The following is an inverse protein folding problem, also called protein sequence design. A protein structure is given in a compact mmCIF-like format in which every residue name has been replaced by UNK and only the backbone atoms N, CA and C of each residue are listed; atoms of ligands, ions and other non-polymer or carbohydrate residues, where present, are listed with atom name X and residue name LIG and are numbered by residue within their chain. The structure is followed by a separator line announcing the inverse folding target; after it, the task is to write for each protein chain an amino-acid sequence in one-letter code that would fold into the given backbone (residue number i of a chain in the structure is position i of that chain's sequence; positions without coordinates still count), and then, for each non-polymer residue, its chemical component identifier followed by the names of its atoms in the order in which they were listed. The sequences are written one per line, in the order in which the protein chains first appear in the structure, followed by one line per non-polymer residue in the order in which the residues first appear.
data_IF_406775780768
#
_entry.id   IF_406775780768
#
_cell.length_a   1.000
_cell.length_b   1.000
_cell.length_c   1.000
_cell.angle_alpha   90.00
_cell.angle_beta   90.00
_cell.angle_gamma   90.00
#
_symmetry.space_group_name_H-M   'P 1'
#
loop_
_entity.id
_entity.type
_entity.pdbx_description
1 polymer ?
#
# COMPACT_ATOMS: atom_id res chain seq x y z
N UNK A 1 -10.05 -13.47 6.75
CA UNK A 1 -9.32 -11.99 6.66
C UNK A 1 -10.74 -10.92 6.22
N UNK A 2 -10.80 -10.22 7.48
CA UNK A 2 -12.24 -9.23 7.07
C UNK A 2 -11.33 -9.02 5.38
N UNK A 3 -12.95 -8.74 4.33
CA UNK A 3 -12.77 -8.08 3.39
C UNK A 3 -12.88 -6.35 3.67
N UNK A 4 -12.22 -5.42 3.58
CA UNK A 4 -12.07 -4.33 3.52
C UNK A 4 -13.45 -3.75 2.86
N UNK A 5 -13.64 -4.31 1.48
CA UNK A 5 -14.56 -3.94 0.69
C UNK A 5 -15.42 -5.22 -0.14
N UNK A 6 -16.65 -5.38 0.28
CA UNK A 6 -17.33 -6.11 0.01
C UNK A 6 -18.42 -5.99 -1.52
N UNK A 7 -17.27 -6.60 -3.09
CA UNK A 7 -17.59 -5.88 -4.06
C UNK A 7 -18.90 -6.71 -4.38
N UNK A 8 -19.65 -7.54 -3.32
CA UNK A 8 -21.08 -8.15 -3.80
C UNK A 8 -22.50 -6.74 -3.85
N UNK A 9 -21.76 -5.53 -2.59
CA UNK A 9 -22.64 -4.82 -1.96
C UNK A 9 -22.22 -3.12 -3.31
N UNK A 10 -21.88 -3.41 -3.80
CA UNK A 10 -21.73 -2.61 -4.84
C UNK A 10 -22.43 -2.28 -6.21
N UNK A 11 -23.26 -1.19 -5.91
CA UNK A 11 -23.92 -0.49 -6.77
C UNK A 11 -23.26 0.03 -8.23
N UNK A 12 -24.05 0.61 -9.54
CA UNK A 12 -23.50 0.85 -10.56
C UNK A 12 -22.59 2.06 -10.21
N UNK A 13 -21.30 2.04 -11.19
CA UNK A 13 -20.40 3.76 -10.95
C UNK A 13 -19.38 3.10 -10.23
N UNK A 14 -19.00 1.58 -9.88
CA UNK A 14 -17.35 1.40 -9.69
C UNK A 14 -17.17 1.08 -10.85
N UNK A 15 -15.69 1.29 -11.00
CA UNK A 15 -14.57 1.19 -11.77
C UNK A 15 -13.65 0.34 -11.76
N UNK A 16 -13.57 -0.92 -11.98
CA UNK A 16 -12.45 -2.12 -11.39
C UNK A 16 -11.22 -1.74 -12.66
N UNK A 17 -10.19 -1.27 -11.72
CA UNK A 17 -9.01 -0.92 -12.87
C UNK A 17 -7.75 -1.91 -12.62
N UNK A 18 -7.27 -2.81 -13.68
CA UNK A 18 -6.36 -3.54 -13.11
C UNK A 18 -4.38 -3.01 -13.25
N UNK A 19 -4.51 -1.61 -12.81
CA UNK A 19 -3.22 -1.44 -12.22
C UNK A 19 -3.56 0.21 -11.79
N UNK A 20 -2.43 0.68 -10.98
CA UNK A 20 -2.38 2.34 -10.11
C UNK A 20 -2.28 3.00 -10.99
N UNK A 21 -1.29 3.03 -12.45
CA UNK A 21 -1.28 4.18 -13.34
C UNK A 21 -2.52 4.16 -13.78
N UNK A 22 -3.80 3.32 -14.11
CA UNK A 22 -4.98 3.49 -14.84
C UNK A 22 -5.87 4.20 -13.62
N UNK A 23 -5.68 3.92 -12.19
CA UNK A 23 -6.44 4.36 -11.19
C UNK A 23 -6.12 5.99 -11.07
N UNK A 24 -5.06 6.16 -11.24
CA UNK A 24 -4.40 7.55 -11.14
C UNK A 24 -4.99 8.41 -12.40
N UNK A 25 -4.49 8.16 -13.70
CA UNK A 25 -4.64 8.53 -14.80
C UNK A 25 -6.62 9.12 -14.66
N UNK A 26 -7.39 8.24 -14.63
CA UNK A 26 -8.89 8.10 -13.68
C UNK A 26 -9.15 9.09 -13.05
N UNK A 27 -8.49 9.04 -12.29
CA UNK A 27 -8.94 10.56 -10.69
C UNK A 27 -7.89 11.45 -11.63
N UNK A 28 -7.31 11.86 -11.94
CA UNK A 28 -6.51 12.98 -12.51
C UNK A 28 -7.26 13.51 -13.54
N UNK A 29 -7.92 12.79 -14.22
CA UNK A 29 -8.89 13.08 -15.33
C UNK A 29 -10.10 13.76 -15.11
N UNK A 30 -10.53 13.24 -13.96
CA UNK A 30 -12.33 13.62 -13.43
C UNK A 30 -11.96 14.19 -11.90
N UNK A 31 -12.84 15.12 -11.96
CA UNK A 31 -13.05 16.01 -10.35
C UNK A 31 -14.16 15.07 -9.73
N UNK A 32 -15.00 14.55 -9.97
CA UNK A 32 -15.92 13.22 -9.38
C UNK A 32 -15.71 12.09 -8.80
N UNK A 33 -13.95 11.65 -9.10
CA UNK A 33 -13.48 10.22 -8.91
C UNK A 33 -12.67 10.33 -8.03
N UNK A 34 -13.15 9.20 -7.55
CA UNK A 34 -12.23 8.35 -6.20
C UNK A 34 -11.61 7.30 -5.90
N UNK A 35 -10.71 7.26 -5.83
CA UNK A 35 -9.47 6.17 -6.16
C UNK A 35 -8.87 5.63 -4.50
N UNK A 36 -8.30 4.54 -4.67
CA UNK A 36 -7.09 4.28 -3.60
C UNK A 36 -5.66 3.59 -4.57
N UNK A 37 -5.03 3.54 -4.34
CA UNK A 37 -3.47 3.43 -4.31
C UNK A 37 -2.57 3.39 -3.20
N UNK A 38 -1.85 2.73 -3.51
CA UNK A 38 -0.02 2.98 -2.14
C UNK A 38 0.10 3.93 -2.08
N UNK A 39 0.87 4.29 -0.73
CA UNK A 39 1.40 5.26 -0.97
C UNK A 39 2.70 6.19 -1.79
N UNK A 40 3.35 4.49 -2.09
CA UNK A 40 4.53 4.48 -3.26
C UNK A 40 3.96 5.36 -4.30
N UNK A 41 3.23 5.11 -4.41
CA UNK A 41 2.23 5.09 -6.22
C UNK A 41 2.15 6.98 -6.30
N UNK A 42 1.92 7.24 -4.97
CA UNK A 42 1.48 8.73 -4.84
C UNK A 42 2.52 9.87 -5.33
N UNK A 43 1.90 10.63 -6.43
CA UNK A 43 2.71 11.93 -7.03
C UNK A 43 1.47 13.17 -7.39
N UNK A 44 2.05 14.09 -7.59
CA UNK A 44 1.89 15.48 -7.61
C UNK A 44 0.26 15.19 -8.55
N UNK A 45 0.05 14.80 -9.30
CA UNK A 45 -1.32 14.18 -10.67
C UNK A 45 -2.43 14.17 -9.74
N UNK A 46 -2.46 13.69 -8.57
CA UNK A 46 -4.03 13.15 -7.89
C UNK A 46 -3.56 13.97 -6.46
N UNK A 47 -4.66 14.21 -5.67
CA UNK A 47 -4.64 14.87 -4.21
C UNK A 47 -4.81 13.63 -3.23
N UNK A 48 -3.83 13.70 -2.17
CA UNK A 48 -4.80 12.96 -1.87
C UNK A 48 -5.51 13.24 -0.47
N UNK A 49 -6.66 12.59 0.26
CA UNK A 49 -7.32 12.56 0.86
C UNK A 49 -7.28 12.41 2.55
N UNK A 50 -7.49 12.77 3.36
CA UNK A 50 -7.47 12.62 4.90
C UNK A 50 -8.72 11.48 4.97
N UNK A 51 -8.32 10.55 5.57
CA UNK A 51 -9.04 9.58 6.72
C UNK A 51 -9.08 9.42 7.57
N UNK A 52 -10.27 9.52 7.97
CA UNK A 52 -11.15 10.30 9.50
C UNK A 52 -10.60 11.62 9.74
N UNK A 53 -10.24 12.68 9.46
CA UNK A 53 -9.24 13.95 9.53
C UNK A 53 -7.74 13.53 9.78
N UNK A 54 -7.12 12.23 9.30
CA UNK A 54 -5.69 12.48 9.23
C UNK A 54 -5.05 11.91 7.65
N UNK A 55 -3.91 12.56 7.63
CA UNK A 55 -3.04 12.72 6.08
C UNK A 55 -2.53 11.57 6.31
N UNK A 56 -2.32 10.76 5.15
CA UNK A 56 -1.64 9.92 4.80
C UNK A 56 0.14 9.85 4.72
N UNK A 57 0.20 10.18 5.91
CA UNK A 57 2.37 10.38 6.01
C UNK A 57 2.74 9.29 6.47
N UNK A 58 3.41 9.25 6.06
CA UNK A 58 5.00 8.41 6.88
C UNK A 58 4.74 8.03 8.06
N UNK A 59 4.56 9.61 9.22
CA UNK A 59 4.67 9.51 10.42
C UNK A 59 3.26 9.00 10.90
N UNK A 60 2.30 9.57 10.82
CA UNK A 60 1.29 8.79 10.76
C UNK A 60 0.35 7.35 10.79
N UNK A 61 1.46 6.85 9.70
CA UNK A 61 1.63 5.38 9.86
C UNK A 61 2.21 5.04 10.80
N UNK A 62 3.22 5.48 11.23
CA UNK A 62 4.53 4.51 12.09
C UNK A 62 4.17 4.90 13.14
N UNK A 63 3.15 5.99 13.68
CA UNK A 63 2.31 6.65 15.19
C UNK A 63 1.12 5.39 14.82
N UNK A 64 0.49 4.76 13.93
CA UNK A 64 -0.92 4.37 13.96
C UNK A 64 -1.74 5.08 14.09
N UNK A 65 -1.97 6.46 13.79
CA UNK A 65 -2.88 7.29 13.36
C UNK A 65 -3.35 7.12 12.40
N UNK A 66 -3.08 6.70 11.79
CA UNK A 66 -3.30 6.74 10.25
C UNK A 66 -4.10 5.30 9.78
N UNK A 67 -5.29 4.99 10.20
CA UNK A 67 -5.75 3.31 10.42
C UNK A 67 -5.63 2.91 8.75
N UNK A 68 -6.25 3.48 8.02
CA UNK A 68 -5.88 3.08 6.64
C UNK A 68 -4.78 2.14 6.03
N UNK A 69 -4.02 1.49 6.66
CA UNK A 69 -2.81 1.13 6.56
C UNK A 69 -2.64 -0.52 6.81
N UNK A 70 -1.84 -1.01 6.45
CA UNK A 70 -1.71 -2.46 6.08
C UNK A 70 -0.29 -3.47 6.02
N UNK A 71 0.21 -3.62 7.05
CA UNK A 71 1.64 -4.61 6.47
C UNK A 71 2.14 -5.00 5.13
N UNK A 72 3.14 -4.73 4.35
CA UNK A 72 3.20 -6.05 3.36
C UNK A 72 4.27 -7.52 4.46
N UNK A 73 4.02 -8.51 4.05
CA UNK A 73 3.83 -9.77 4.86
C UNK A 73 5.14 -10.41 3.84
N UNK A 74 6.06 -11.03 4.50
CA UNK A 74 6.56 -12.23 3.82
C UNK A 74 6.29 -13.80 4.41
N UNK A 75 5.31 -14.32 3.31
CA UNK A 75 5.01 -15.15 3.56
C UNK A 75 5.56 -16.52 3.32
N UNK A 76 5.72 -17.58 4.11
CA UNK A 76 6.62 -18.89 3.63
C UNK A 76 5.90 -20.05 4.17
N UNK A 77 6.42 -20.99 3.78
CA UNK A 77 5.57 -22.69 4.13
C UNK A 77 5.16 -23.03 5.31
N UNK A 78 4.25 -23.18 5.97
CA UNK A 78 4.54 -23.92 7.20
C UNK A 78 5.08 -24.87 7.56
N UNK A 79 6.03 -25.52 8.41
CA UNK A 79 6.26 -26.45 8.86
C UNK A 79 7.34 -27.05 7.79
N UNK A 80 8.14 -26.50 6.95
CA UNK A 80 9.12 -26.19 5.90
C UNK A 80 10.38 -25.41 6.53
N UNK A 81 11.37 -26.38 6.32
CA UNK A 81 12.69 -25.46 6.49
C UNK A 81 13.24 -24.83 5.06
N UNK A 82 13.56 -23.02 5.34
CA UNK A 82 13.45 -22.22 4.43
C UNK A 82 15.36 -22.69 3.68
N UNK A 83 15.68 -22.48 2.34
CA UNK A 83 17.07 -22.73 1.83
C UNK A 83 17.95 -21.57 2.73
N UNK A 84 19.20 -21.75 2.69
CA UNK A 84 20.33 -20.84 3.10
C UNK A 84 19.71 -19.00 2.35
N UNK A 85 19.53 -19.59 0.84
CA UNK A 85 19.37 -18.40 -0.06
C UNK A 85 18.14 -17.67 0.15
N UNK A 86 17.05 -18.56 0.61
CA UNK A 86 15.73 -17.48 1.24
C UNK A 86 15.79 -16.67 2.49
N UNK A 87 16.51 -17.48 3.15
CA UNK A 87 17.17 -17.14 4.89
C UNK A 87 17.29 -15.61 4.20
N UNK A 88 18.87 -15.72 3.57
CA UNK A 88 19.77 -14.65 3.43
C UNK A 88 19.01 -13.33 2.70
N UNK A 89 17.91 -13.95 1.99
CA UNK A 89 16.91 -12.67 1.28
C UNK A 89 15.90 -11.86 2.38
N UNK A 90 15.36 -12.52 3.04
CA UNK A 90 14.59 -12.21 4.05
C UNK A 90 15.32 -11.20 4.98
N UNK A 91 16.56 -12.01 5.18
CA UNK A 91 17.71 -10.70 6.11
C UNK A 91 17.89 -9.66 5.64
N UNK A 92 18.10 -9.76 4.45
CA UNK A 92 18.64 -8.73 3.41
C UNK A 92 17.21 -7.42 3.59
N UNK A 93 15.80 -7.99 3.26
CA UNK A 93 15.17 -7.01 3.48
C UNK A 93 14.67 -6.51 4.81
N UNK A 94 14.84 -7.62 5.50
CA UNK A 94 15.01 -6.90 7.27
C UNK A 94 16.04 -5.71 7.69
N UNK A 95 16.89 -5.76 7.07
CA UNK A 95 18.01 -5.04 7.16
C UNK A 95 18.04 -3.40 7.23
N UNK A 96 18.66 -2.65 7.18
CA UNK A 96 19.20 -1.56 7.26
C UNK A 96 18.97 -0.95 5.93
N UNK A 97 20.26 -1.48 5.20
CA UNK A 97 19.93 -1.40 3.62
C UNK A 97 19.11 -1.69 2.39
N UNK A 98 18.25 -2.71 3.38
CA UNK A 98 16.70 -3.33 2.62
C UNK A 98 16.02 -2.15 2.94
N UNK A 99 15.63 -2.06 4.18
CA UNK A 99 14.92 -0.46 4.47
C UNK A 99 14.98 0.40 4.20
N UNK A 100 16.35 0.66 3.99
CA UNK A 100 16.57 2.53 2.66
C UNK A 100 15.95 2.00 1.74
N UNK A 101 15.96 1.20 0.90
CA UNK A 101 14.99 0.72 -0.57
C UNK A 101 13.94 1.04 -0.49
N UNK A 102 13.60 0.26 0.61
CA UNK A 102 11.85 0.81 0.90
C UNK A 102 11.12 1.90 1.05
N UNK A 103 11.73 3.04 1.99
CA UNK A 103 12.00 4.36 2.17
C UNK A 103 12.05 4.62 0.69
N UNK A 104 13.04 4.50 0.41
CA UNK A 104 13.16 5.04 -1.19
C UNK A 104 12.36 5.10 -2.42
N UNK A 105 11.72 3.82 -2.46
CA UNK A 105 10.34 3.65 -2.98
C UNK A 105 8.96 4.08 -2.80
N UNK A 106 9.00 4.63 -1.35
CA UNK A 106 8.42 5.84 -1.01
C UNK A 106 7.39 4.74 -0.45
N UNK A 107 7.60 3.80 0.40
CA UNK A 107 6.90 2.92 0.99
C UNK A 107 6.95 3.25 2.61
N UNK A 108 6.87 2.83 3.62
CA UNK A 108 6.97 3.05 5.02
C UNK A 108 7.50 1.88 6.01
N UNK A 109 9.13 2.13 5.83
CA UNK A 109 10.07 1.63 6.46
C UNK A 109 9.95 1.25 7.77
N UNK A 110 9.98 -0.23 8.69
CA UNK A 110 9.93 -0.52 9.70
C UNK A 110 10.68 0.27 10.62
#
# INVERSE_FOLDING_TARGET
GNKLIDLTKFTSGIQIANGTNIVMTDVAGNVAKLGYISMGSLNDTVKAVKYNGVEPTVENVKNGTYKLARPFLIVTKSGAELSQAAKDFIDFILSEAGQKIVAEEGYVAM
#
